data_IF_129040715329
#
_entry.id   IF_129040715329
#
_cell.length_a   1.000
_cell.length_b   1.000
_cell.length_c   1.000
_cell.angle_alpha   90.00
_cell.angle_beta   90.00
_cell.angle_gamma   90.00
#
_symmetry.space_group_name_H-M   'P 1'
#
loop_
_entity.id
_entity.type
_entity.pdbx_description
1 polymer ?
#
# COMPACT_ATOMS: atom_id res chain seq x y z
N UNK A 1 -4.50 -53.86 -18.45
CA UNK A 1 -4.45 -53.30 -19.56
C UNK A 1 -4.80 -51.76 -19.60
N UNK A 2 -3.40 -51.26 -20.26
CA UNK A 2 -3.06 -51.43 -21.41
C UNK A 2 -1.71 -50.67 -20.81
N UNK A 3 -0.50 -51.20 -21.09
CA UNK A 3 0.83 -50.55 -21.68
C UNK A 3 1.00 -49.72 -22.42
N UNK A 4 1.35 -48.57 -23.28
CA UNK A 4 1.59 -47.98 -24.10
C UNK A 4 2.97 -48.24 -24.48
N UNK A 5 3.29 -48.87 -25.97
CA UNK A 5 5.34 -48.70 -25.95
C UNK A 5 5.00 -47.82 -27.17
N UNK A 6 6.26 -47.03 -27.12
CA UNK A 6 7.11 -46.23 -27.88
C UNK A 6 8.14 -46.08 -28.38
N UNK A 7 8.71 -46.24 -29.71
CA UNK A 7 9.63 -46.84 -29.77
C UNK A 7 11.00 -46.08 -30.14
N UNK A 8 12.06 -46.74 -29.67
CA UNK A 8 13.29 -46.04 -30.21
C UNK A 8 13.11 -46.01 -31.69
N UNK A 9 14.05 -44.90 -32.46
CA UNK A 9 14.55 -44.85 -33.61
C UNK A 9 16.10 -44.03 -33.61
N UNK A 10 16.23 -44.95 -33.85
CA UNK A 10 17.82 -44.46 -34.11
C UNK A 10 18.24 -44.91 -35.88
N UNK A 11 18.86 -43.30 -36.48
CA UNK A 11 19.12 -43.77 -37.54
C UNK A 11 20.65 -43.02 -37.68
N UNK A 12 21.06 -44.57 -37.97
CA UNK A 12 22.69 -44.64 -39.08
C UNK A 12 22.61 -44.11 -40.19
N UNK A 13 23.15 -43.72 -40.62
CA UNK A 13 23.74 -43.26 -42.19
C UNK A 13 24.92 -43.94 -42.43
N UNK A 14 25.14 -45.09 -43.44
CA UNK A 14 25.93 -45.77 -43.18
C UNK A 14 26.34 -45.26 -45.03
N UNK A 15 27.91 -45.44 -44.81
CA UNK A 15 28.84 -45.22 -46.33
C UNK A 15 29.06 -44.56 -46.95
N UNK A 16 30.15 -44.42 -48.04
CA UNK A 16 31.26 -45.57 -48.51
C UNK A 16 33.03 -44.80 -48.45
N UNK A 17 33.36 -45.95 -48.51
CA UNK A 17 35.09 -45.73 -48.97
C UNK A 17 35.05 -45.94 -49.84
N UNK A 18 36.15 -44.97 -50.41
CA UNK A 18 37.23 -45.01 -51.45
C UNK A 18 38.65 -44.09 -51.27
N UNK A 19 39.85 -44.95 -51.22
CA UNK A 19 41.06 -44.45 -51.35
C UNK A 19 41.46 -44.17 -52.62
N UNK A 20 41.93 -42.86 -53.07
CA UNK A 20 43.45 -43.41 -53.83
C UNK A 20 44.52 -42.53 -52.99
N UNK A 21 45.68 -43.22 -52.81
CA UNK A 21 47.01 -42.41 -52.78
C UNK A 21 47.95 -41.47 -53.27
N UNK A 22 47.78 -40.52 -52.42
CA UNK A 22 48.63 -39.45 -53.44
C UNK A 22 49.63 -38.71 -51.98
N UNK A 23 50.62 -39.39 -52.76
CA UNK A 23 52.03 -37.89 -52.31
C UNK A 23 52.15 -37.28 -50.36
N UNK A 24 52.99 -37.79 -49.53
CA UNK A 24 52.78 -37.36 -48.59
C UNK A 24 53.82 -36.08 -48.85
N UNK A 25 53.22 -34.89 -48.91
CA UNK A 25 53.94 -33.32 -48.20
C UNK A 25 53.59 -33.35 -46.80
N UNK A 26 54.79 -32.70 -46.23
CA UNK A 26 54.87 -32.26 -44.41
C UNK A 26 54.48 -31.25 -44.82
N UNK A 27 53.26 -30.57 -44.97
CA UNK A 27 52.94 -29.33 -45.00
C UNK A 27 52.49 -29.40 -43.32
N UNK A 28 53.72 -28.80 -42.49
CA UNK A 28 53.00 -27.97 -41.75
C UNK A 28 51.80 -27.32 -40.81
N UNK A 29 51.18 -28.89 -40.26
CA UNK A 29 49.44 -28.04 -40.45
C UNK A 29 49.19 -27.22 -39.16
N UNK A 30 49.96 -25.68 -39.55
CA UNK A 30 49.81 -24.85 -38.57
C UNK A 30 48.38 -24.92 -37.63
N UNK A 31 49.06 -25.23 -36.95
CA UNK A 31 47.76 -24.52 -35.75
C UNK A 31 47.65 -23.30 -35.78
N UNK A 32 45.94 -23.12 -36.42
CA UNK A 32 46.08 -21.24 -36.48
C UNK A 32 46.01 -21.05 -35.50
N UNK A 33 47.31 -20.43 -35.21
CA UNK A 33 47.79 -19.35 -34.12
C UNK A 33 47.25 -18.32 -34.56
N UNK A 34 45.81 -17.25 -34.06
CA UNK A 34 45.60 -16.32 -34.61
C UNK A 34 47.37 -15.24 -34.47
N UNK A 35 47.71 -15.20 -35.06
CA UNK A 35 49.14 -14.66 -35.21
C UNK A 35 48.82 -12.86 -35.63
N UNK A 36 48.29 -12.68 -34.01
CA UNK A 36 48.35 -11.07 -34.00
C UNK A 36 49.55 -10.34 -34.68
N UNK A 37 48.79 -9.14 -35.12
CA UNK A 37 49.97 -8.39 -35.58
C UNK A 37 51.30 -8.25 -34.66
N UNK A 38 53.25 -8.59 -35.21
CA UNK A 38 53.79 -8.89 -33.92
C UNK A 38 54.22 -7.32 -33.63
N UNK A 39 53.57 -6.33 -34.60
CA UNK A 39 53.68 -4.85 -34.04
C UNK A 39 52.55 -4.62 -32.61
N UNK A 40 51.52 -5.22 -32.64
CA UNK A 40 50.51 -5.14 -31.97
C UNK A 40 50.65 -5.53 -30.48
N UNK A 41 51.69 -7.05 -30.74
CA UNK A 41 51.69 -7.70 -29.59
C UNK A 41 53.17 -7.21 -28.86
N UNK A 42 54.14 -6.54 -29.49
CA UNK A 42 55.18 -5.53 -28.92
C UNK A 42 54.71 -4.59 -28.23
N UNK A 43 53.55 -3.65 -28.36
CA UNK A 43 53.46 -2.79 -28.15
C UNK A 43 52.56 -2.86 -27.02
N UNK A 44 51.78 -4.18 -26.74
CA UNK A 44 51.21 -5.08 -25.27
C UNK A 44 52.35 -5.04 -24.45
N UNK A 45 53.42 -5.79 -24.83
CA UNK A 45 54.47 -6.05 -23.89
C UNK A 45 55.11 -4.28 -23.31
N UNK A 46 55.35 -3.53 -24.22
CA UNK A 46 55.76 -2.09 -23.90
C UNK A 46 54.80 -1.07 -22.88
N UNK A 47 53.67 -1.26 -22.92
CA UNK A 47 52.80 -1.14 -22.21
C UNK A 47 52.52 -1.32 -20.95
N UNK A 48 52.86 -2.46 -20.71
CA UNK A 48 52.82 -2.88 -19.26
C UNK A 48 53.54 -2.74 -18.40
N UNK A 49 54.77 -2.26 -18.75
CA UNK A 49 55.77 -1.46 -18.24
C UNK A 49 55.45 -0.72 -17.43
N UNK A 50 56.36 -0.32 -16.20
CA UNK A 50 55.96 1.02 -15.26
C UNK A 50 56.68 2.31 -16.33
N UNK A 51 55.87 3.31 -15.95
CA UNK A 51 56.52 4.62 -16.74
C UNK A 51 55.25 5.28 -17.83
N UNK A 52 55.25 6.60 -17.59
CA UNK A 52 54.03 7.07 -18.27
C UNK A 52 54.91 7.98 -19.76
N UNK A 53 55.96 7.51 -20.25
CA UNK A 53 56.76 8.45 -21.23
C UNK A 53 57.58 7.02 -21.92
N UNK A 54 56.96 7.29 -23.65
CA UNK A 54 58.33 6.29 -24.18
C UNK A 54 59.41 5.95 -24.02
N UNK A 55 60.26 7.28 -23.91
CA UNK A 55 61.97 6.93 -23.44
C UNK A 55 61.98 6.50 -22.31
N UNK A 56 61.26 6.27 -20.78
CA UNK A 56 61.28 5.50 -20.11
C UNK A 56 61.41 4.01 -20.16
N UNK A 57 60.14 3.93 -20.95
CA UNK A 57 59.70 2.07 -21.57
C UNK A 57 60.58 1.47 -22.17
N UNK A 58 61.41 2.24 -23.52
CA UNK A 58 62.42 1.67 -23.89
C UNK A 58 63.61 1.93 -23.85
N UNK A 59 64.02 3.03 -22.70
CA UNK A 59 64.97 2.61 -21.64
C UNK A 59 65.09 1.66 -21.02
N UNK A 60 63.98 1.13 -20.31
CA UNK A 60 64.03 0.06 -19.17
C UNK A 60 64.62 -1.30 -19.42
N UNK A 61 63.60 -1.22 -21.16
CA UNK A 61 63.46 -2.52 -21.84
C UNK A 61 65.25 -2.60 -21.83
N UNK A 62 66.30 -1.79 -22.58
CA UNK A 62 67.53 -1.56 -22.93
C UNK A 62 68.39 -1.40 -21.92
N UNK A 63 68.02 -1.05 -20.71
CA UNK A 63 69.17 -1.25 -19.67
C UNK A 63 69.20 -2.58 -19.04
N UNK A 64 67.79 -2.91 -18.68
CA UNK A 64 67.61 -4.58 -18.32
C UNK A 64 68.49 -5.60 -19.26
N UNK A 65 67.80 -5.44 -20.76
CA UNK A 65 68.62 -6.44 -21.83
C UNK A 65 70.01 -6.05 -21.66
N UNK A 66 70.70 -4.84 -21.79
CA UNK A 66 72.33 -4.79 -21.38
C UNK A 66 73.01 -5.25 -20.28
N UNK A 67 72.25 -4.92 -19.32
CA UNK A 67 72.09 -5.35 -18.22
C UNK A 67 72.37 -7.10 -17.73
N UNK A 68 71.46 -7.61 -18.21
CA UNK A 68 71.72 -9.21 -18.38
C UNK A 68 73.02 -9.74 -19.77
N UNK A 69 73.08 -9.11 -20.57
CA UNK A 69 73.52 -9.68 -21.53
C UNK A 69 75.32 -8.89 -21.06
N UNK A 70 75.49 -7.99 -20.06
CA UNK A 70 76.41 -7.90 -19.22
C UNK A 70 76.98 -8.84 -18.43
N UNK A 71 75.72 -9.37 -17.45
CA UNK A 71 75.98 -10.23 -16.45
C UNK A 71 76.29 -11.32 -16.71
N UNK A 72 76.21 -11.89 -18.27
CA UNK A 72 76.23 -13.41 -18.73
C UNK A 72 77.67 -13.48 -19.64
N UNK A 73 78.31 -11.98 -20.36
CA UNK A 73 79.31 -11.96 -20.87
C UNK A 73 80.79 -11.95 -19.78
N UNK A 74 80.43 -11.51 -18.56
CA UNK A 74 80.98 -10.83 -16.97
C UNK A 74 81.27 -12.58 -16.52
N UNK A 75 80.45 -13.45 -16.86
CA UNK A 75 80.32 -13.94 -15.80
C UNK A 75 79.86 -14.20 -14.92
N UNK A 76 79.26 -13.22 -14.32
CA UNK A 76 78.98 -12.30 -12.95
C UNK A 76 77.38 -13.53 -12.49
N UNK A 77 77.01 -14.25 -13.60
CA UNK A 77 75.78 -15.55 -13.55
C UNK A 77 76.43 -16.48 -14.15
N UNK A 78 76.88 -17.67 -13.48
CA UNK A 78 77.32 -19.19 -13.73
C UNK A 78 75.94 -19.67 -13.09
N UNK A 79 76.08 -20.47 -14.42
CA UNK A 79 75.29 -21.83 -14.72
C UNK A 79 75.20 -23.07 -14.06
N UNK A 80 75.11 -22.95 -12.96
CA UNK A 80 75.12 -24.19 -12.07
C UNK A 80 73.77 -24.84 -11.82
N UNK A 81 74.03 -26.36 -11.05
CA UNK A 81 73.06 -27.08 -10.48
C UNK A 81 71.77 -26.67 -10.36
N UNK A 82 72.05 -25.15 -9.19
CA UNK A 82 70.63 -24.52 -8.61
C UNK A 82 69.99 -23.32 -9.96
N UNK A 83 70.85 -23.68 -11.08
CA UNK A 83 69.59 -22.85 -12.08
C UNK A 83 68.88 -23.57 -12.99
N UNK A 84 68.26 -24.70 -12.19
CA UNK A 84 67.40 -26.40 -12.77
C UNK A 84 66.39 -25.68 -12.08
N UNK A 85 66.80 -25.87 -10.68
CA UNK A 85 66.16 -25.59 -9.63
C UNK A 85 65.32 -24.38 -9.57
N UNK A 86 65.91 -22.82 -9.63
CA UNK A 86 65.51 -21.96 -10.14
C UNK A 86 64.40 -21.72 -11.21
N UNK A 87 64.81 -22.42 -12.12
CA UNK A 87 63.93 -22.31 -13.44
C UNK A 87 62.17 -23.10 -13.11
N UNK A 88 62.81 -24.60 -12.48
CA UNK A 88 61.24 -25.00 -11.96
C UNK A 88 60.77 -24.29 -11.14
N UNK A 89 61.43 -24.02 -9.98
CA UNK A 89 60.66 -22.57 -9.22
C UNK A 89 59.86 -21.79 -9.92
N UNK A 90 60.17 -21.04 -10.92
CA UNK A 90 59.83 -19.76 -11.43
C UNK A 90 58.44 -20.39 -11.90
N UNK A 91 58.89 -21.51 -13.08
CA UNK A 91 57.59 -22.34 -14.01
C UNK A 91 56.59 -22.84 -12.91
N UNK A 92 56.93 -23.64 -11.81
CA UNK A 92 55.78 -23.45 -10.61
C UNK A 92 55.03 -22.66 -9.94
N UNK A 93 55.75 -21.64 -10.01
CA UNK A 93 55.17 -19.89 -9.27
C UNK A 93 54.07 -19.83 -10.43
N UNK A 94 54.69 -19.55 -11.13
CA UNK A 94 53.75 -19.25 -12.81
C UNK A 94 52.47 -19.82 -12.43
N UNK A 95 52.72 -21.13 -12.26
CA UNK A 95 51.04 -22.10 -12.43
C UNK A 95 50.58 -21.77 -11.40
N UNK A 96 50.99 -21.67 -10.15
CA UNK A 96 50.45 -21.30 -9.04
C UNK A 96 49.36 -19.92 -9.31
N UNK A 97 50.77 -18.95 -9.15
CA UNK A 97 50.34 -17.20 -9.68
C UNK A 97 48.85 -17.51 -10.64
N UNK A 98 48.19 -18.28 -11.56
CA UNK A 98 47.78 -18.24 -12.96
C UNK A 98 46.41 -19.29 -12.07
N UNK A 99 47.01 -20.08 -11.37
CA UNK A 99 45.40 -21.55 -11.01
C UNK A 99 45.12 -21.28 -9.62
N UNK A 100 45.43 -20.86 -8.57
CA UNK A 100 45.32 -20.62 -7.30
C UNK A 100 45.50 -19.46 -6.69
N UNK A 101 45.70 -18.33 -8.00
CA UNK A 101 45.32 -17.32 -7.06
C UNK A 101 44.01 -16.74 -7.25
N UNK A 102 43.41 -16.57 -8.18
CA UNK A 102 42.07 -16.48 -8.82
C UNK A 102 41.29 -17.44 -8.00
N UNK A 103 41.03 -18.70 -7.89
CA UNK A 103 41.01 -19.80 -6.38
C UNK A 103 40.83 -18.83 -5.55
N UNK A 104 41.61 -18.42 -4.59
CA UNK A 104 41.39 -17.91 -3.73
C UNK A 104 40.91 -16.46 -3.46
N UNK A 105 41.46 -15.91 -4.90
CA UNK A 105 40.38 -14.45 -4.58
C UNK A 105 39.19 -14.86 -4.36
N UNK A 106 38.16 -15.49 -5.22
CA UNK A 106 36.88 -15.94 -4.81
C UNK A 106 36.62 -16.34 -3.82
N UNK A 107 37.25 -17.17 -3.36
CA UNK A 107 37.23 -17.81 -2.07
C UNK A 107 37.27 -17.13 -1.05
N UNK A 108 38.67 -16.04 -0.75
CA UNK A 108 38.24 -15.31 0.10
C UNK A 108 37.45 -13.51 -0.62
N UNK A 109 36.96 -13.25 -1.30
CA UNK A 109 35.84 -12.42 -1.86
C UNK A 109 34.25 -13.25 -1.84
N UNK A 110 34.28 -14.15 -1.39
CA UNK A 110 33.15 -14.78 -1.16
C UNK A 110 32.99 -14.64 0.55
N UNK A 111 34.01 -14.91 1.21
CA UNK A 111 34.38 -14.96 2.88
C UNK A 111 33.53 -13.59 3.22
N UNK A 112 34.47 -12.45 2.75
CA UNK A 112 34.36 -10.96 2.85
C UNK A 112 32.80 -11.06 2.76
N UNK A 113 32.23 -10.91 1.83
CA UNK A 113 30.98 -10.85 1.54
C UNK A 113 30.37 -11.52 2.27
N UNK A 114 30.38 -12.52 2.41
CA UNK A 114 29.31 -13.33 3.46
C UNK A 114 29.27 -12.79 5.01
N UNK A 115 30.57 -12.40 5.25
CA UNK A 115 30.23 -11.23 6.20
C UNK A 115 30.26 -9.83 6.81
N UNK A 116 30.37 -9.45 5.51
CA UNK A 116 29.71 -7.79 5.14
C UNK A 116 28.04 -8.03 5.11
N UNK A 117 27.62 -9.04 4.83
CA UNK A 117 25.86 -9.33 4.65
C UNK A 117 25.68 -9.86 5.74
N UNK A 118 25.88 -10.71 6.69
CA UNK A 118 25.84 -10.65 7.74
C UNK A 118 25.65 -9.54 8.81
N UNK A 119 26.72 -8.97 8.86
CA UNK A 119 26.82 -7.53 9.31
C UNK A 119 25.98 -6.50 9.32
N UNK A 120 25.71 -5.91 7.66
CA UNK A 120 24.69 -5.30 7.14
C UNK A 120 23.41 -5.92 7.78
N UNK A 121 23.13 -6.82 7.54
CA UNK A 121 21.72 -7.68 7.89
C UNK A 121 21.34 -7.64 9.48
N UNK A 122 22.50 -7.68 10.15
CA UNK A 122 21.93 -7.69 11.63
C UNK A 122 22.34 -5.92 12.45
N UNK A 123 22.69 -4.98 11.26
CA UNK A 123 22.70 -3.85 11.26
C UNK A 123 20.72 -3.06 11.81
N UNK A 124 20.70 -3.78 9.89
CA UNK A 124 19.03 -4.06 9.25
C UNK A 124 18.03 -4.26 10.46
N UNK A 125 17.81 -5.36 10.79
CA UNK A 125 17.20 -6.12 11.95
C UNK A 125 17.19 -5.71 13.26
N UNK A 126 18.94 -4.98 13.50
CA UNK A 126 18.33 -4.21 15.04
C UNK A 126 18.09 -3.14 14.65
N UNK A 127 17.66 -2.49 13.82
CA UNK A 127 17.20 -0.96 13.67
C UNK A 127 15.96 -0.95 13.79
N UNK A 128 15.63 -2.37 12.47
CA UNK A 128 13.57 -2.44 12.68
C UNK A 128 13.04 -3.14 14.17
N UNK A 129 13.76 -3.72 14.66
CA UNK A 129 13.81 -4.52 16.17
C UNK A 129 13.55 -2.91 16.90
N UNK A 130 14.51 -2.14 17.01
CA UNK A 130 13.82 -1.23 17.96
C UNK A 130 13.26 -0.47 17.55
N UNK A 131 12.97 -0.24 16.01
CA UNK A 131 11.82 0.49 15.84
C UNK A 131 10.61 0.18 15.98
N UNK A 132 10.12 -1.48 15.61
CA UNK A 132 9.33 -2.08 16.48
C UNK A 132 8.63 -1.94 18.26
N UNK A 133 9.95 -1.85 18.49
CA UNK A 133 9.74 -1.17 20.05
C UNK A 133 9.02 0.20 20.20
N UNK A 134 9.61 0.77 19.27
CA UNK A 134 9.17 2.29 19.33
C UNK A 134 7.91 2.25 19.32
N UNK A 135 7.76 1.53 18.21
CA UNK A 135 5.81 1.59 17.75
C UNK A 135 4.86 0.96 18.81
N UNK A 136 5.37 0.22 19.48
CA UNK A 136 4.78 -0.81 20.70
C UNK A 136 4.64 0.31 21.29
N UNK A 137 5.73 0.78 22.04
CA UNK A 137 5.57 1.76 23.37
C UNK A 137 4.77 3.00 22.95
N UNK A 138 5.01 3.76 21.49
CA UNK A 138 4.17 4.66 20.86
C UNK A 138 2.57 4.80 21.21
N UNK A 139 2.03 3.22 20.91
CA UNK A 139 0.93 2.76 21.37
C UNK A 139 0.15 2.93 22.98
N UNK A 140 1.24 3.00 23.82
CA UNK A 140 1.12 3.15 25.31
C UNK A 140 0.92 4.48 26.06
N UNK A 141 1.58 5.56 24.90
CA UNK A 141 1.25 6.84 25.19
C UNK A 141 0.17 7.60 25.44
N UNK A 142 -0.90 6.92 24.36
CA UNK A 142 -2.19 7.38 24.70
C UNK A 142 -3.26 6.94 25.69
N UNK A 143 -2.97 5.88 26.45
CA UNK A 143 -3.60 5.03 27.27
C UNK A 143 -4.18 5.93 28.37
N UNK A 144 -3.51 6.69 28.97
CA UNK A 144 -3.69 7.95 29.90
C UNK A 144 -4.74 8.71 29.90
N UNK A 145 -4.32 8.77 28.24
CA UNK A 145 -5.60 10.37 27.49
C UNK A 145 -7.19 9.50 27.53
N UNK A 146 -6.73 8.26 27.00
CA UNK A 146 -7.77 7.67 26.65
C UNK A 146 -8.63 7.07 27.33
N UNK A 147 -7.46 6.91 28.85
CA UNK A 147 -8.44 6.59 29.93
C UNK A 147 -9.42 7.67 30.85
N UNK A 148 -8.41 8.66 30.61
CA UNK A 148 -9.30 9.94 31.39
C UNK A 148 -10.57 10.10 30.71
N UNK A 149 -10.67 10.03 29.33
CA UNK A 149 -11.58 10.30 28.69
C UNK A 149 -12.34 9.61 28.56
N UNK A 150 -12.50 8.21 29.04
CA UNK A 150 -13.82 7.67 29.13
C UNK A 150 -13.84 7.50 30.52
N UNK A 151 -13.38 8.12 31.95
CA UNK A 151 -14.22 8.68 32.61
C UNK A 151 -14.91 9.96 32.77
N UNK A 152 -14.32 10.49 32.10
CA UNK A 152 -14.89 12.08 31.61
C UNK A 152 -16.50 11.54 30.52
N UNK A 153 -16.43 10.65 29.35
CA UNK A 153 -17.94 10.22 28.99
C UNK A 153 -18.60 9.62 30.41
N UNK A 154 -17.96 8.41 31.25
CA UNK A 154 -19.15 8.07 32.12
C UNK A 154 -19.68 9.42 33.07
N UNK A 155 -18.95 10.23 33.37
CA UNK A 155 -19.56 11.43 34.41
C UNK A 155 -20.54 11.95 33.14
N UNK A 156 -20.58 12.82 31.76
CA UNK A 156 -21.17 13.08 31.23
C UNK A 156 -22.46 12.36 30.97
N UNK A 157 -22.48 11.08 30.68
CA UNK A 157 -23.22 10.22 30.83
C UNK A 157 -24.09 10.09 31.83
N UNK A 158 -23.72 10.08 33.42
CA UNK A 158 -24.69 10.19 34.26
C UNK A 158 -25.47 11.72 34.46
N UNK A 159 -24.47 12.70 34.11
CA UNK A 159 -24.88 14.37 34.17
C UNK A 159 -26.52 14.23 33.07
N UNK A 160 -26.16 13.71 32.01
CA UNK A 160 -26.82 14.10 30.74
C UNK A 160 -28.26 12.86 31.35
N UNK A 161 -27.99 11.75 31.66
CA UNK A 161 -29.16 10.93 32.16
C UNK A 161 -30.25 12.25 33.38
N UNK A 162 -29.31 12.38 34.55
CA UNK A 162 -30.23 12.84 35.38
C UNK A 162 -30.59 14.01 35.03
N UNK A 163 -30.31 14.55 34.19
CA UNK A 163 -31.00 16.53 33.37
C UNK A 163 -32.06 15.68 32.45
N UNK A 164 -32.02 14.61 31.85
CA UNK A 164 -32.86 14.06 31.15
C UNK A 164 -34.24 13.28 32.08
N UNK A 165 -34.04 13.10 32.83
CA UNK A 165 -34.94 12.60 33.95
C UNK A 165 -35.82 13.70 34.76
N UNK A 166 -35.15 15.22 34.94
CA UNK A 166 -35.62 16.00 35.73
C UNK A 166 -36.28 16.15 34.53
N UNK A 167 -36.20 16.65 33.41
CA UNK A 167 -36.88 16.98 32.12
C UNK A 167 -38.05 16.08 32.16
N UNK A 168 -37.98 15.28 31.93
CA UNK A 168 -39.14 14.05 31.75
C UNK A 168 -40.29 14.29 32.58
N UNK A 169 -39.34 14.33 34.20
CA UNK A 169 -40.90 14.65 35.21
C UNK A 169 -41.26 15.85 34.92
N UNK A 170 -40.74 16.53 34.09
CA UNK A 170 -41.30 18.25 34.33
C UNK A 170 -42.49 17.91 33.26
N UNK A 171 -41.77 17.34 32.34
CA UNK A 171 -42.70 17.08 30.94
C UNK A 171 -44.14 16.53 31.33
N UNK A 172 -44.09 15.27 32.05
CA UNK A 172 -44.89 14.33 32.52
C UNK A 172 -45.68 15.13 33.14
N UNK A 173 -45.10 15.55 34.46
CA UNK A 173 -46.14 16.87 35.31
C UNK A 173 -47.29 17.39 34.30
N UNK A 174 -46.62 18.58 33.66
CA UNK A 174 -47.11 19.33 32.53
C UNK A 174 -48.22 18.65 31.60
N UNK A 175 -48.03 17.63 31.18
CA UNK A 175 -48.68 16.78 30.23
C UNK A 175 -50.41 16.55 31.20
N UNK A 176 -49.85 15.55 32.20
CA UNK A 176 -50.90 15.28 33.53
C UNK A 176 -51.82 16.79 33.80
N UNK A 177 -50.98 17.77 34.11
CA UNK A 177 -51.85 18.82 33.76
C UNK A 177 -52.79 19.47 32.55
N UNK A 178 -52.05 19.68 31.53
CA UNK A 178 -52.95 19.87 30.35
C UNK A 178 -54.09 18.70 30.29
N UNK A 179 -53.49 17.94 30.35
CA UNK A 179 -54.59 16.85 30.00
C UNK A 179 -55.88 16.85 31.14
N UNK A 180 -55.84 16.92 32.49
CA UNK A 180 -56.82 17.88 33.36
C UNK A 180 -57.44 18.64 32.69
N UNK A 181 -57.28 19.64 32.21
CA UNK A 181 -57.47 21.63 31.89
C UNK A 181 -58.08 21.07 30.72
N UNK A 182 -57.78 20.55 29.69
CA UNK A 182 -58.36 19.97 28.36
C UNK A 182 -59.59 18.62 28.38
N UNK A 183 -59.55 18.09 29.69
CA UNK A 183 -60.89 17.47 30.02
C UNK A 183 -61.97 18.33 30.61
N UNK A 184 -61.10 19.48 30.95
CA UNK A 184 -62.35 20.43 31.64
C UNK A 184 -63.20 21.47 30.78
N UNK A 185 -62.17 22.07 30.07
CA UNK A 185 -62.89 22.44 28.59
C UNK A 185 -63.36 22.00 28.22
N UNK A 186 -63.19 20.48 27.48
CA UNK A 186 -64.14 19.79 27.11
C UNK A 186 -65.71 19.37 27.33
N UNK A 187 -65.36 19.00 28.53
CA UNK A 187 -66.74 19.02 30.19
C UNK A 187 -67.26 20.33 29.50
N UNK A 188 -67.10 21.84 30.01
CA UNK A 188 -67.39 22.92 29.82
C UNK A 188 -68.06 23.15 28.34
N UNK A 189 -67.79 22.64 27.30
CA UNK A 189 -67.85 23.08 25.71
C UNK A 189 -69.37 21.89 25.99
N UNK A 190 -69.25 20.97 26.03
CA UNK A 190 -70.38 19.92 26.07
C UNK A 190 -71.46 20.61 26.65
N UNK A 191 -71.27 20.68 27.78
CA UNK A 191 -72.38 21.62 28.81
C UNK A 191 -72.96 22.92 27.90
N UNK A 192 -71.76 23.71 27.71
CA UNK A 192 -72.62 24.82 26.68
C UNK A 192 -73.49 24.47 25.73
N UNK A 193 -73.05 23.22 25.27
CA UNK A 193 -73.57 22.94 23.72
C UNK A 193 -75.32 22.19 24.23
N UNK A 194 -75.19 21.38 25.51
CA UNK A 194 -76.40 20.84 25.88
C UNK A 194 -77.33 22.17 26.31
N UNK A 195 -76.65 22.85 27.04
CA UNK A 195 -77.70 24.03 27.71
C UNK A 195 -78.18 24.91 26.21
N UNK A 196 -77.42 25.40 24.92
CA UNK A 196 -77.98 26.02 24.07
C UNK A 196 -78.79 24.51 22.95
N UNK A 197 -78.64 23.70 22.86
CA UNK A 197 -79.61 22.78 22.63
C UNK A 197 -81.15 22.65 23.87
N UNK A 198 -80.96 22.47 24.87
CA UNK A 198 -82.12 22.62 25.68
C UNK A 198 -82.96 23.96 25.42
N UNK A 199 -82.15 25.47 25.42
CA UNK A 199 -82.68 26.49 25.06
C UNK A 199 -83.65 26.34 23.92
N UNK A 200 -82.45 26.13 22.70
CA UNK A 200 -83.52 26.20 21.17
C UNK A 200 -84.26 25.43 21.51
N UNK A 201 -84.66 24.22 22.03
CA UNK A 201 -85.83 23.05 21.84
C UNK A 201 -86.69 24.24 22.88
N UNK A 202 -86.39 24.72 23.43
CA UNK A 202 -87.62 25.61 24.43
C UNK A 202 -88.09 26.68 23.70
N UNK A 203 -87.11 27.42 23.42
CA UNK A 203 -87.63 28.27 22.22
C UNK A 203 -88.61 28.23 21.17
N UNK A 204 -87.93 26.99 20.28
CA UNK A 204 -88.84 26.48 19.18
C UNK A 204 -90.28 25.96 20.09
N UNK A 205 -90.65 25.25 21.19
CA UNK A 205 -91.77 25.09 21.43
C UNK A 205 -92.28 25.84 21.89
N UNK A 206 -91.74 26.92 22.21
CA UNK A 206 -92.80 28.26 22.41
C UNK A 206 -93.13 29.20 21.91
N UNK A 207 -92.45 29.28 20.43
CA UNK A 207 -92.94 29.58 19.60
C UNK A 207 -93.81 29.15 18.53
N UNK A 208 -93.57 27.70 18.43
CA UNK A 208 -94.86 26.84 17.87
C UNK A 208 -96.17 26.61 19.03
N UNK A 209 -96.14 26.81 20.02
CA UNK A 209 -97.45 27.42 20.85
C UNK A 209 -97.77 28.62 20.56
N UNK A 210 -97.31 29.55 20.58
CA UNK A 210 -97.61 31.25 20.17
C UNK A 210 -98.02 31.32 18.99
N UNK A 211 -97.82 30.32 17.92
CA UNK A 211 -98.23 30.49 16.67
C UNK A 211 -98.98 29.47 16.02
N UNK A 212 -99.98 28.90 17.19
CA UNK A 212 -100.92 28.33 17.22
C UNK A 212 -102.11 28.45 17.74
N UNK A 213 -101.45 29.63 18.42
CA UNK A 213 -102.37 30.51 19.62
C UNK A 213 -103.54 31.31 18.64
N UNK A 214 -104.91 31.42 18.57
CA UNK A 214 -105.75 32.04 17.46
C UNK A 214 -105.78 33.51 17.84
N UNK A 215 -105.06 33.93 19.22
CA UNK A 215 -104.85 35.89 19.47
C UNK A 215 -104.11 36.36 18.76
N UNK A 216 -103.11 35.49 18.59
CA UNK A 216 -101.85 35.59 18.05
C UNK A 216 -101.99 35.45 16.34
N UNK A 217 -102.43 34.60 15.87
CA UNK A 217 -103.11 34.70 14.59
C UNK A 217 -103.82 35.80 13.74
N UNK A 218 -104.46 35.98 14.48
CA UNK A 218 -105.47 37.15 14.40
C UNK A 218 -104.89 38.70 14.22
N UNK A 219 -104.15 38.92 15.26
CA UNK A 219 -102.91 40.22 15.05
C UNK A 219 -101.87 39.98 14.17
N UNK A 220 -101.20 38.66 13.46
CA UNK A 220 -100.76 39.06 12.47
C UNK A 220 -101.58 38.90 10.97
N UNK A 221 -102.73 38.83 11.44
CA UNK A 221 -103.33 38.77 10.16
C UNK A 221 -103.64 40.21 10.14
N UNK A 222 -103.84 40.87 11.14
CA UNK A 222 -103.91 42.23 10.97
C UNK A 222 -103.35 43.07 10.51
N UNK A 223 -101.84 42.81 11.03
CA UNK A 223 -100.62 43.26 10.30
C UNK A 223 -100.32 43.27 9.12
N UNK A 224 -100.21 42.13 8.50
CA UNK A 224 -100.33 41.61 7.16
C UNK A 224 -101.15 42.20 6.58
N UNK A 225 -102.69 42.85 6.90
CA UNK A 225 -103.61 43.38 5.98
C UNK A 225 -103.31 45.07 6.20
N UNK A 226 -102.81 45.52 7.10
CA UNK A 226 -101.93 46.87 7.49
C UNK A 226 -101.05 47.06 6.41
N UNK A 227 -99.61 46.27 6.13
CA UNK A 227 -98.60 46.02 5.38
C UNK A 227 -99.18 46.15 3.86
N UNK A 228 -100.02 45.35 3.90
CA UNK A 228 -100.63 44.82 2.16
C UNK A 228 -101.35 46.85 2.09
N UNK A 229 -102.08 47.20 2.87
CA UNK A 229 -102.31 48.18 2.81
C UNK A 229 -101.36 49.41 2.65
N UNK A 230 -100.38 49.40 3.42
CA UNK A 230 -99.04 50.52 2.74
C UNK A 230 -98.49 49.93 1.88
N UNK A 231 -98.36 48.65 1.55
CA UNK A 231 -97.70 48.71 -0.14
C UNK A 231 -98.35 49.30 -0.77
N UNK A 232 -100.13 48.90 -0.88
CA UNK A 232 -100.85 49.60 -1.76
C UNK A 232 -100.79 50.55 -2.04
N UNK A 233 -100.86 51.41 -1.23
CA UNK A 233 -100.47 53.01 -0.50
C UNK A 233 -99.55 53.58 -1.31
N UNK A 234 -98.20 53.02 -1.37
CA UNK A 234 -97.13 53.25 -1.71
C UNK A 234 -96.61 52.99 -3.63
N UNK A 235 -97.74 51.89 -4.03
CA UNK A 235 -98.01 51.69 -5.21
C UNK A 235 -98.87 52.59 -6.20
N UNK A 236 -99.37 54.25 -5.57
CA UNK A 236 -100.43 55.22 -6.02
C UNK A 236 -99.39 56.54 -6.36
#
# INVERSE_FOLDING_TARGET
>A
MSFSRIALRSAFNARPAGVPASVRCFSTSRLALQQEDPKAKAASIIDVLPGNNAISKTGILATVTAGLTYAVSNQLYIVNEETILAGTFFAFSAIIAKVIAPLYKDFADARVKSVTDILNASRANHVEAVQSRIDSVSQLKDVVSTTNALFDVSKETVELEAKAFELKQKVDLAAEAKATLDSWVRYEANVRQQEQEQLAKTVIAKVEKEITNPKFQDKILQQAVAEVEKVFAAAK
#
